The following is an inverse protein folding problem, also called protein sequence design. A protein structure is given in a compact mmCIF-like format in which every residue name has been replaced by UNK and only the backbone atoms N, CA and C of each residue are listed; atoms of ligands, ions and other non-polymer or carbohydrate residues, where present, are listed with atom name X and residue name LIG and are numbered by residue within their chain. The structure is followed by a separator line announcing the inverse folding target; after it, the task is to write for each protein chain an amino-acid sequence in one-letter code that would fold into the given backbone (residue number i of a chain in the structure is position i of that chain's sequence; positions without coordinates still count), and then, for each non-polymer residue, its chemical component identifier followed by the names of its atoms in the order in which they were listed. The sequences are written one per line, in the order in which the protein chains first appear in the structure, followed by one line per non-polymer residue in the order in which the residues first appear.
data_IF_575291342347
#
_entry.id   IF_575291342347
#
_cell.length_a   1.000
_cell.length_b   1.000
_cell.length_c   1.000
_cell.angle_alpha   90.00
_cell.angle_beta   90.00
_cell.angle_gamma   90.00
#
_symmetry.space_group_name_H-M   'P 1'
#
loop_
_entity.id
_entity.type
_entity.pdbx_description
1 polymer ?
#
# COMPACT_ATOMS: atom_id res chain seq x y z
N UNK A 1 -12.14 12.14 4.49
CA UNK A 1 -11.57 10.96 3.08
C UNK A 1 -10.72 10.17 3.66
N UNK A 2 -10.70 8.68 3.30
CA UNK A 2 -9.60 7.82 3.62
C UNK A 2 -9.06 7.48 2.41
N UNK A 3 -8.16 7.08 2.43
CA UNK A 3 -7.40 6.01 1.38
C UNK A 3 -7.07 4.59 2.06
N UNK A 4 -7.29 3.72 1.14
CA UNK A 4 -6.82 2.32 1.82
C UNK A 4 -5.63 1.67 0.82
N UNK A 5 -5.05 0.92 1.25
CA UNK A 5 -3.91 0.03 0.28
C UNK A 5 -4.51 -1.28 1.08
N UNK A 6 -4.34 -2.39 0.03
CA UNK A 6 -4.57 -3.78 0.66
C UNK A 6 -3.32 -4.38 -0.38
N UNK A 7 -2.45 -5.59 0.37
CA UNK A 7 -1.58 -5.83 -0.48
C UNK A 7 -2.43 -6.97 -1.30
N UNK A 8 -1.66 -7.05 -2.15
CA UNK A 8 -1.62 -7.67 -3.93
C UNK A 8 -0.90 -9.19 -3.24
N UNK A 9 -0.37 -9.37 -2.60
CA UNK A 9 0.68 -10.47 -2.46
C UNK A 9 -0.27 -11.96 -1.84
N UNK A 10 -0.21 -12.74 -2.81
CA UNK A 10 -1.60 -14.02 -2.10
C UNK A 10 -1.08 -14.47 -0.82
N UNK A 11 -1.44 -14.48 -0.04
CA UNK A 11 -1.57 -14.98 1.58
C UNK A 11 -1.25 -13.79 2.21
N UNK A 12 -1.33 -12.35 1.76
CA UNK A 12 -0.96 -11.32 2.79
C UNK A 12 -2.21 -10.59 3.15
N UNK A 13 -2.41 -10.47 4.51
CA UNK A 13 -3.28 -9.90 5.00
C UNK A 13 -3.39 -8.48 5.48
N UNK A 14 -2.19 -7.79 5.16
CA UNK A 14 -1.59 -6.52 5.01
C UNK A 14 -2.23 -5.27 4.65
N UNK A 15 -2.88 -4.56 5.37
CA UNK A 15 -3.96 -3.61 4.85
C UNK A 15 -3.32 -2.20 5.90
N UNK A 16 -3.58 -1.48 5.16
CA UNK A 16 -3.44 0.47 5.68
C UNK A 16 -4.61 0.96 4.93
N UNK A 17 -4.97 2.09 6.22
CA UNK A 17 -5.44 3.24 6.33
C UNK A 17 -5.06 4.68 6.16
N UNK A 18 -5.49 5.52 6.03
CA UNK A 18 -4.87 6.58 6.57
C UNK A 18 -5.78 7.64 5.71
N UNK A 19 -5.43 8.90 6.32
CA UNK A 19 -6.38 9.93 5.63
C UNK A 19 -5.37 10.99 4.71
N UNK A 20 -4.27 10.16 4.41
CA UNK A 20 -3.20 11.32 3.29
C UNK A 20 -2.62 10.15 2.56
N UNK A 21 -3.15 9.85 1.07
CA UNK A 21 -2.80 9.11 -0.10
C UNK A 21 -0.91 8.77 0.49
N UNK A 22 0.13 9.58 0.59
CA UNK A 22 1.63 9.42 0.95
C UNK A 22 1.73 8.57 1.67
N UNK A 23 1.08 8.41 3.04
CA UNK A 23 1.08 7.81 4.34
C UNK A 23 0.91 6.05 3.87
N UNK A 24 -0.25 5.83 3.02
CA UNK A 24 -0.61 4.53 2.61
C UNK A 24 0.67 4.13 1.93
N UNK A 25 0.64 4.72 0.57
CA UNK A 25 2.08 4.69 0.02
C UNK A 25 3.26 4.03 0.66
N UNK A 26 3.40 5.11 1.58
CA UNK A 26 4.65 4.88 2.61
C UNK A 26 5.01 3.57 2.74
N UNK A 27 3.80 3.22 3.84
CA UNK A 27 3.41 2.37 5.15
C UNK A 27 3.38 0.86 3.73
N UNK A 28 2.88 1.07 2.59
CA UNK A 28 2.76 -0.06 1.59
C UNK A 28 4.38 -0.43 0.90
N UNK A 29 4.80 0.43 0.58
CA UNK A 29 6.42 0.49 0.85
C UNK A 29 7.35 0.05 1.36
N UNK A 30 7.23 0.26 2.97
CA UNK A 30 7.91 -0.43 3.80
C UNK A 30 7.55 -1.86 3.72
N UNK A 31 6.48 -1.90 3.53
CA UNK A 31 5.94 -3.71 3.88
C UNK A 31 5.81 -4.41 3.10
N UNK A 32 5.82 -3.87 1.57
CA UNK A 32 6.23 -4.55 0.70
C UNK A 32 7.93 -5.28 0.68
N UNK A 33 8.59 -4.63 0.71
CA UNK A 33 10.36 -4.14 0.96
C UNK A 33 10.90 -5.39 2.04
N UNK A 34 10.19 -4.83 3.36
CA UNK A 34 10.29 -5.45 4.62
C UNK A 34 9.91 -7.06 4.81
N UNK A 35 9.00 -7.13 4.01
CA UNK A 35 8.02 -8.59 4.55
C UNK A 35 8.35 -9.30 3.04
N UNK A 36 8.27 -8.98 1.84
CA UNK A 36 8.58 -9.52 0.45
C UNK A 36 9.58 -9.52 -0.28
N UNK A 37 10.66 -8.36 0.46
CA UNK A 37 12.01 -8.77 -0.14
C UNK A 37 11.80 -7.57 -1.51
N UNK A 38 11.02 -7.05 -1.83
CA UNK A 38 10.21 -6.21 -3.03
C UNK A 38 10.28 -4.63 -2.96
N UNK A 39 10.91 -4.25 -3.84
CA UNK A 39 10.95 -2.94 -3.71
C UNK A 39 10.09 -2.54 -5.02
N UNK A 40 8.85 -2.44 -5.15
CA UNK A 40 7.97 -1.60 -5.76
C UNK A 40 7.73 0.10 -5.98
N UNK A 41 7.77 0.26 -7.00
CA UNK A 41 7.79 1.98 -7.30
C UNK A 41 6.76 2.45 -6.49
N UNK A 42 6.77 3.51 -6.56
CA UNK A 42 5.41 4.40 -5.89
C UNK A 42 4.33 4.42 -6.79
N UNK A 43 4.28 4.26 -8.34
CA UNK A 43 3.25 3.71 -9.55
C UNK A 43 2.87 2.65 -9.35
N UNK A 44 3.47 1.90 -9.32
CA UNK A 44 2.97 0.53 -8.86
C UNK A 44 2.43 -0.25 -7.63
N UNK A 45 2.60 0.55 -6.58
CA UNK A 45 1.91 0.55 -5.31
C UNK A 45 0.37 1.37 -5.46
N UNK A 46 0.65 3.08 -6.50
CA UNK A 46 -0.51 3.45 -6.06
C UNK A 46 -1.99 2.92 -6.73
N UNK A 47 -1.78 2.02 -7.87
CA UNK A 47 -2.57 1.14 -8.50
C UNK A 47 -3.38 -0.02 -7.78
N UNK A 48 -3.05 -0.08 -6.73
CA UNK A 48 -3.50 -1.30 -5.03
C UNK A 48 -3.94 0.17 -4.52
N UNK A 49 -3.70 1.13 -4.73
CA UNK A 49 -4.39 2.21 -3.60
C UNK A 49 -5.46 2.73 -4.13
N UNK A 50 -6.96 2.75 -2.92
CA UNK A 50 -8.61 2.79 -3.18
C UNK A 50 -8.35 4.07 -2.71
N UNK A 51 -8.74 5.15 -2.93
CA UNK A 51 -8.91 6.89 -3.06
C UNK A 51 -10.26 6.89 -2.51
N UNK A 52 -10.34 7.86 -1.67
CA UNK A 52 -11.87 8.50 -1.18
C UNK A 52 -12.89 8.20 -2.07
N UNK A 53 -14.01 7.85 -1.79
CA UNK A 53 -15.29 7.72 -2.48
C UNK A 53 -15.82 9.21 -1.92
#
# INVERSE_FOLDING_TARGET
MVWEFQCPVNGCEFSKRANEEPTVIESAQDHTRDTHGSTPTREEIEQYVIGPG
#
